data_IF_812022739519
#
_entry.id   IF_812022739519
#
_cell.length_a   1.000
_cell.length_b   1.000
_cell.length_c   1.000
_cell.angle_alpha   90.00
_cell.angle_beta   90.00
_cell.angle_gamma   90.00
#
_symmetry.space_group_name_H-M   'P 1'
#
loop_
_entity.id
_entity.type
_entity.pdbx_description
1 polymer ?
#
# COMPACT_ATOMS: atom_id res chain seq x y z
N UNK A 1 28.49 -1.61 -40.10
CA UNK A 1 28.95 -3.19 -39.49
C UNK A 1 27.50 -4.11 -39.38
N UNK A 2 27.34 -3.19 -37.74
CA UNK A 2 26.28 -3.96 -37.03
C UNK A 2 25.19 -3.99 -38.40
N UNK A 3 24.13 -3.15 -38.07
CA UNK A 3 23.43 -3.15 -38.97
C UNK A 3 22.95 -4.02 -40.36
N UNK A 4 23.87 -4.62 -40.70
CA UNK A 4 24.26 -5.90 -42.07
C UNK A 4 23.41 -7.26 -41.55
N UNK A 5 23.82 -6.86 -39.94
CA UNK A 5 23.34 -8.50 -38.69
C UNK A 5 22.43 -8.29 -38.04
N UNK A 6 21.40 -7.47 -38.05
CA UNK A 6 20.63 -6.79 -38.00
C UNK A 6 20.44 -5.94 -36.10
N UNK A 7 21.87 -6.00 -35.95
CA UNK A 7 22.30 -5.20 -34.33
C UNK A 7 21.55 -3.24 -34.60
N UNK A 8 21.23 -2.94 -33.74
CA UNK A 8 21.41 -1.65 -33.25
C UNK A 8 22.26 -1.34 -32.50
N UNK A 9 22.51 0.13 -32.76
CA UNK A 9 24.17 0.30 -31.68
C UNK A 9 23.17 1.55 -31.16
N UNK A 10 23.29 1.74 -29.46
CA UNK A 10 23.52 2.70 -28.88
C UNK A 10 24.39 2.60 -27.53
N UNK A 11 25.31 4.05 -27.56
CA UNK A 11 26.37 4.69 -26.95
C UNK A 11 27.78 3.36 -27.25
N UNK A 12 28.13 2.86 -25.92
CA UNK A 12 28.70 1.59 -26.27
C UNK A 12 28.02 0.09 -26.17
N UNK A 13 27.18 0.12 -26.68
CA UNK A 13 26.07 -1.47 -26.50
C UNK A 13 25.62 -1.43 -28.30
N UNK A 14 26.11 -2.65 -28.88
CA UNK A 14 25.06 -3.46 -30.27
C UNK A 14 24.13 -4.25 -29.11
N UNK A 15 22.75 -4.10 -30.02
CA UNK A 15 21.95 -5.14 -29.36
C UNK A 15 20.70 -5.11 -30.89
N UNK A 16 20.01 -6.50 -30.17
CA UNK A 16 19.02 -7.36 -31.20
C UNK A 16 17.85 -7.44 -30.06
N UNK A 17 16.95 -7.32 -30.92
CA UNK A 17 15.42 -8.53 -30.24
C UNK A 17 15.09 -9.34 -31.70
N UNK A 18 15.11 -10.18 -30.75
CA UNK A 18 14.93 -11.67 -31.85
C UNK A 18 14.27 -13.11 -31.07
N UNK A 19 12.88 -13.51 -31.60
CA UNK A 19 12.44 -14.60 -30.66
C UNK A 19 11.60 -14.30 -29.61
N UNK A 20 11.84 -12.77 -28.92
CA UNK A 20 11.11 -12.99 -27.81
C UNK A 20 12.77 -12.38 -26.45
N UNK A 21 13.63 -12.30 -27.23
CA UNK A 21 15.01 -12.52 -26.20
C UNK A 21 15.78 -10.87 -26.21
N UNK A 22 16.08 -10.49 -25.69
CA UNK A 22 17.34 -9.52 -25.69
C UNK A 22 18.28 -9.45 -25.75
N UNK A 23 19.18 -9.65 -27.21
CA UNK A 23 20.52 -9.95 -27.34
C UNK A 23 21.45 -8.64 -27.17
N UNK A 24 22.84 -8.57 -26.81
CA UNK A 24 23.55 -7.85 -25.92
C UNK A 24 24.62 -7.70 -25.76
N UNK A 25 25.75 -7.25 -27.49
CA UNK A 25 26.76 -7.65 -27.52
C UNK A 25 27.88 -6.31 -26.66
N UNK A 26 28.12 -6.36 -25.71
CA UNK A 26 29.02 -5.27 -24.98
C UNK A 26 30.48 -5.44 -25.74
N UNK A 27 31.03 -3.90 -25.91
CA UNK A 27 32.78 -4.16 -26.34
C UNK A 27 33.37 -3.14 -25.02
N UNK A 28 34.23 -4.10 -24.33
CA UNK A 28 35.12 -4.03 -23.15
C UNK A 28 36.54 -3.99 -23.50
N UNK A 29 37.09 -3.14 -22.40
CA UNK A 29 38.43 -3.59 -23.40
C UNK A 29 39.65 -4.45 -23.26
N UNK A 30 39.37 -4.51 -24.77
CA UNK A 30 39.83 -6.22 -25.22
C UNK A 30 39.36 -7.50 -25.44
N UNK A 31 37.64 -7.18 -25.60
CA UNK A 31 37.01 -8.48 -25.33
C UNK A 31 35.52 -7.86 -26.08
N UNK A 32 34.66 -8.77 -26.50
CA UNK A 32 33.73 -8.12 -26.91
C UNK A 32 32.51 -9.96 -26.08
N UNK A 33 31.38 -9.56 -25.55
CA UNK A 33 30.65 -10.34 -24.45
C UNK A 33 29.43 -10.40 -25.17
N UNK A 34 28.43 -11.50 -25.94
CA UNK A 34 27.37 -11.58 -26.20
C UNK A 34 26.71 -11.92 -25.31
N UNK A 35 25.86 -10.73 -24.80
CA UNK A 35 24.55 -11.90 -23.55
C UNK A 35 23.52 -11.83 -24.33
N UNK A 36 22.38 -12.36 -23.59
CA UNK A 36 21.21 -12.70 -23.76
C UNK A 36 20.37 -12.84 -22.45
N UNK A 37 18.96 -12.03 -22.74
CA UNK A 37 18.13 -12.69 -21.69
C UNK A 37 16.70 -12.35 -21.98
N UNK A 38 15.38 -12.93 -21.76
CA UNK A 38 14.30 -12.78 -22.29
C UNK A 38 13.51 -11.13 -21.69
N UNK A 39 12.28 -11.11 -22.81
CA UNK A 39 12.02 -9.55 -22.61
C UNK A 39 11.38 -8.96 -21.62
N UNK A 40 10.41 -10.10 -20.93
CA UNK A 40 9.91 -10.09 -20.31
C UNK A 40 10.54 -9.79 -18.61
N UNK A 41 11.53 -10.30 -18.44
CA UNK A 41 12.50 -10.09 -17.15
C UNK A 41 12.49 -8.83 -16.88
N UNK A 42 12.99 -7.80 -17.71
CA UNK A 42 13.23 -6.50 -16.99
C UNK A 42 11.56 -5.84 -16.96
N UNK A 43 10.80 -5.95 -17.63
CA UNK A 43 9.27 -5.79 -17.80
C UNK A 43 8.84 -5.97 -16.30
N UNK A 44 8.96 -7.67 -16.10
CA UNK A 44 9.08 -8.37 -14.68
C UNK A 44 9.33 -7.32 -13.66
N UNK A 45 10.69 -7.49 -13.11
CA UNK A 45 11.53 -6.37 -12.73
C UNK A 45 10.98 -5.32 -12.75
N UNK A 46 10.64 -4.58 -13.27
CA UNK A 46 10.50 -2.43 -13.44
C UNK A 46 9.22 -3.04 -12.95
N UNK A 47 8.03 -4.02 -12.67
CA UNK A 47 7.33 -3.79 -12.21
C UNK A 47 7.00 -4.21 -10.65
N UNK A 48 7.89 -5.46 -10.42
CA UNK A 48 8.49 -5.31 -9.08
C UNK A 48 8.83 -4.14 -8.37
N UNK A 49 10.20 -3.56 -8.66
CA UNK A 49 10.31 -2.71 -8.66
C UNK A 49 9.91 -1.56 -8.70
N UNK A 50 8.41 -1.25 -8.78
CA UNK A 50 7.77 0.05 -8.87
C UNK A 50 8.10 1.20 -10.37
N UNK A 51 9.20 0.55 -10.72
CA UNK A 51 9.90 1.30 -11.52
C UNK A 51 9.27 1.52 -13.28
N UNK A 52 7.53 1.03 -13.55
CA UNK A 52 7.36 0.96 -14.36
C UNK A 52 7.29 1.80 -15.66
N UNK A 53 7.86 2.89 -15.72
CA UNK A 53 7.69 3.91 -16.41
C UNK A 53 9.10 3.63 -17.29
N UNK A 54 10.07 2.82 -16.80
CA UNK A 54 11.25 2.47 -17.61
C UNK A 54 11.00 1.46 -18.78
N UNK A 55 9.58 0.87 -19.36
CA UNK A 55 9.13 0.24 -20.03
C UNK A 55 8.70 1.10 -21.07
N UNK A 56 8.70 2.76 -21.03
CA UNK A 56 8.27 3.26 -21.87
C UNK A 56 9.76 4.14 -22.57
N UNK A 57 10.87 3.89 -21.95
CA UNK A 57 11.92 4.26 -22.82
C UNK A 57 12.64 3.11 -23.42
N UNK A 58 13.87 3.75 -24.37
CA UNK A 58 14.07 3.35 -25.24
C UNK A 58 14.68 1.75 -25.22
N UNK A 59 14.58 0.99 -26.10
CA UNK A 59 14.93 -0.59 -25.90
C UNK A 59 16.25 -0.76 -25.06
N UNK A 60 17.28 0.29 -25.61
CA UNK A 60 18.59 0.22 -25.40
C UNK A 60 18.66 0.21 -23.67
N UNK A 61 17.57 1.31 -23.07
CA UNK A 61 17.94 0.99 -21.30
C UNK A 61 17.81 -0.16 -20.85
N UNK A 62 17.21 -1.54 -21.84
CA UNK A 62 17.73 -2.74 -21.27
C UNK A 62 19.36 -3.35 -21.22
N UNK A 63 19.77 -2.77 -21.52
CA UNK A 63 21.54 -2.87 -21.75
C UNK A 63 22.43 -1.98 -21.32
N UNK A 64 21.51 -0.75 -21.51
CA UNK A 64 22.68 0.45 -20.59
C UNK A 64 22.19 0.58 -19.14
N UNK A 65 20.86 0.40 -18.43
CA UNK A 65 20.09 0.88 -17.61
C UNK A 65 20.94 0.37 -16.25
N UNK A 66 21.26 1.26 -15.68
CA UNK A 66 21.42 0.98 -13.81
C UNK A 66 20.27 -0.46 -13.20
N UNK A 67 19.20 -0.31 -13.52
CA UNK A 67 17.80 -0.59 -13.12
C UNK A 67 17.70 -1.95 -14.23
N UNK A 68 18.52 -2.35 -15.54
CA UNK A 68 18.17 -3.29 -15.74
C UNK A 68 18.84 -4.71 -15.52
N UNK A 69 18.36 -5.73 -15.83
CA UNK A 69 18.53 -7.37 -15.20
C UNK A 69 20.02 -7.76 -16.26
N UNK A 70 21.02 -8.12 -15.58
CA UNK A 70 22.01 -8.95 -16.30
C UNK A 70 21.52 -9.72 -17.30
N UNK A 71 22.13 -10.18 -18.36
CA UNK A 71 22.10 -11.44 -19.09
C UNK A 71 23.24 -12.12 -18.70
N UNK A 72 22.29 -13.52 -19.30
CA UNK A 72 23.62 -14.94 -18.94
C UNK A 72 24.45 -14.70 -20.62
N UNK A 73 25.47 -14.88 -20.27
CA UNK A 73 27.32 -15.08 -21.18
C UNK A 73 26.56 -16.39 -22.24
N UNK A 74 26.56 -16.04 -23.50
CA UNK A 74 26.82 -16.82 -24.84
C UNK A 74 27.75 -17.25 -25.48
N UNK A 75 28.60 -15.90 -25.75
CA UNK A 75 29.96 -15.81 -26.30
C UNK A 75 30.68 -14.98 -25.75
N UNK A 76 32.12 -14.77 -25.88
CA UNK A 76 33.29 -14.32 -25.52
C UNK A 76 34.33 -13.93 -26.58
N UNK A 77 34.33 -12.74 -27.14
CA UNK A 77 35.21 -12.72 -28.47
C UNK A 77 36.70 -11.95 -28.07
N UNK A 78 37.48 -12.31 -28.35
CA UNK A 78 38.76 -11.45 -27.93
C UNK A 78 38.95 -10.31 -29.07
N UNK A 79 39.15 -9.68 -28.69
CA UNK A 79 39.72 -8.17 -29.51
C UNK A 79 41.16 -7.80 -29.31
N UNK A 80 42.02 -8.32 -30.22
CA UNK A 80 43.31 -8.42 -30.60
C UNK A 80 43.76 -6.95 -30.77
N UNK A 81 44.97 -6.17 -30.15
CA UNK A 81 45.05 -5.03 -30.18
C UNK A 81 46.40 -4.95 -31.79
N UNK A 82 45.13 -4.23 -32.51
CA UNK A 82 45.52 -3.66 -33.61
C UNK A 82 45.83 -2.36 -33.86
N UNK A 83 46.94 -2.13 -34.70
CA UNK A 83 47.01 -0.39 -35.13
C UNK A 83 46.29 0.04 -36.66
N UNK A 84 46.17 -1.45 -37.40
CA UNK A 84 45.68 -1.31 -38.81
C UNK A 84 44.05 -1.58 -38.30
N UNK A 85 43.50 -0.35 -39.59
CA UNK A 85 42.08 0.21 -39.65
C UNK A 85 41.46 -0.96 -40.62
N UNK A 86 42.23 -1.67 -41.14
CA UNK A 86 41.65 -2.47 -41.83
C UNK A 86 41.13 -4.50 -41.29
N UNK A 87 42.49 -4.77 -40.36
CA UNK A 87 42.40 -5.68 -39.47
C UNK A 87 41.40 -5.08 -38.94
N UNK A 88 40.80 -4.47 -38.23
CA UNK A 88 40.04 -3.91 -37.34
C UNK A 88 38.61 -4.14 -37.73
N UNK A 89 38.97 -3.83 -38.93
CA UNK A 89 37.37 -3.82 -39.58
C UNK A 89 36.96 -5.02 -39.90
N UNK A 90 37.90 -5.81 -40.63
CA UNK A 90 37.95 -7.16 -40.36
C UNK A 90 37.15 -8.15 -39.42
N UNK A 91 38.30 -7.79 -38.00
CA UNK A 91 37.55 -8.42 -37.12
C UNK A 91 36.31 -7.83 -36.65
N UNK A 92 36.14 -6.54 -35.76
CA UNK A 92 34.41 -6.05 -35.88
C UNK A 92 33.38 -6.96 -37.39
N UNK A 93 33.65 -7.36 -38.55
CA UNK A 93 32.66 -7.80 -38.95
C UNK A 93 32.45 -9.46 -38.59
N UNK A 94 33.65 -10.29 -38.58
CA UNK A 94 33.51 -11.49 -37.83
C UNK A 94 32.68 -11.81 -36.52
N UNK A 95 33.23 -10.77 -35.46
CA UNK A 95 32.56 -10.37 -34.27
C UNK A 95 31.00 -10.63 -34.38
N UNK A 96 30.65 -9.74 -35.36
CA UNK A 96 29.17 -9.41 -35.86
C UNK A 96 28.68 -10.79 -36.34
N UNK A 97 29.10 -11.26 -37.01
CA UNK A 97 29.12 -12.61 -37.80
C UNK A 97 28.53 -13.79 -36.91
N UNK A 98 29.74 -13.88 -36.13
CA UNK A 98 29.77 -15.17 -35.25
C UNK A 98 29.00 -15.08 -34.25
N UNK A 99 28.56 -13.71 -33.68
CA UNK A 99 27.71 -13.44 -32.85
C UNK A 99 26.42 -13.24 -33.27
N UNK A 100 25.90 -13.20 -34.88
CA UNK A 100 24.56 -13.80 -35.24
C UNK A 100 24.29 -15.07 -35.71
N UNK A 101 25.17 -15.93 -35.26
CA UNK A 101 25.52 -17.24 -35.88
C UNK A 101 25.20 -18.00 -34.03
N UNK A 102 25.49 -17.40 -33.35
CA UNK A 102 25.24 -18.04 -31.79
C UNK A 102 23.69 -17.74 -31.37
N UNK A 103 23.54 -16.65 -32.03
CA UNK A 103 22.03 -15.80 -31.50
C UNK A 103 21.18 -17.23 -32.51
N UNK A 104 21.52 -17.48 -33.46
CA UNK A 104 20.50 -18.29 -34.46
C UNK A 104 20.63 -19.55 -33.69
N UNK A 105 21.82 -19.82 -33.50
CA UNK A 105 21.94 -21.81 -32.71
C UNK A 105 20.96 -21.25 -31.35
N UNK A 106 21.45 -20.20 -30.40
CA UNK A 106 20.59 -21.02 -28.68
C UNK A 106 18.73 -20.10 -29.28
N UNK A 107 18.78 -19.44 -30.43
CA UNK A 107 17.28 -19.58 -30.91
C UNK A 107 16.53 -20.82 -31.22
N UNK A 108 17.39 -22.29 -31.99
CA UNK A 108 16.99 -22.83 -32.25
C UNK A 108 16.83 -23.71 -30.99
N UNK A 109 17.88 -23.74 -30.26
CA UNK A 109 17.66 -24.37 -28.65
C UNK A 109 16.52 -24.08 -27.98
N UNK A 110 16.36 -22.64 -27.48
CA UNK A 110 15.27 -21.80 -26.95
C UNK A 110 14.63 -21.26 -27.83
N UNK A 111 13.36 -21.96 -28.60
CA UNK A 111 12.57 -21.33 -29.29
C UNK A 111 11.32 -20.44 -28.57
N UNK A 112 11.26 -21.15 -27.37
CA UNK A 112 10.17 -19.82 -26.34
C UNK A 112 10.77 -19.57 -25.18
N UNK A 113 10.86 -18.02 -25.41
CA UNK A 113 11.44 -17.48 -24.49
C UNK A 113 10.55 -17.80 -22.96
N UNK A 114 9.13 -17.68 -22.60
CA UNK A 114 8.38 -17.95 -21.67
C UNK A 114 9.31 -19.22 -20.79
N UNK A 115 9.79 -20.39 -21.34
CA UNK A 115 9.93 -21.17 -20.45
C UNK A 115 11.43 -21.63 -20.50
N UNK A 116 12.26 -20.44 -21.20
CA UNK A 116 13.98 -20.14 -20.49
C UNK A 116 14.16 -20.28 -18.91
N UNK A 117 15.07 -20.56 -18.71
CA UNK A 117 15.86 -20.53 -17.44
C UNK A 117 16.82 -20.40 -17.68
N UNK A 118 17.96 -19.03 -17.20
CA UNK A 118 19.02 -18.55 -17.08
C UNK A 118 20.00 -19.69 -16.22
N UNK A 119 20.83 -19.99 -17.39
CA UNK A 119 22.24 -20.72 -16.62
C UNK A 119 23.07 -19.68 -15.98
N UNK A 120 23.18 -20.21 -14.68
CA UNK A 120 23.51 -19.70 -13.52
C UNK A 120 25.42 -19.30 -13.27
N UNK A 121 25.99 -20.40 -13.57
CA UNK A 121 27.10 -20.32 -13.51
C UNK A 121 27.75 -19.72 -15.04
N UNK A 122 26.67 -19.49 -15.97
CA UNK A 122 27.26 -18.42 -17.31
C UNK A 122 26.64 -16.83 -17.13
N UNK A 123 26.21 -16.47 -15.89
CA UNK A 123 25.80 -14.80 -15.55
C UNK A 123 26.94 -13.98 -15.78
N UNK A 124 26.98 -13.02 -16.38
CA UNK A 124 27.85 -12.05 -16.74
C UNK A 124 28.39 -11.35 -15.11
N UNK A 125 27.16 -10.77 -14.50
CA UNK A 125 27.22 -9.78 -13.26
C UNK A 125 25.96 -9.99 -12.83
N UNK A 126 25.65 -11.34 -11.96
CA UNK A 126 24.28 -11.58 -11.07
C UNK A 126 24.67 -12.19 -9.84
N UNK A 127 25.06 -10.85 -9.14
CA UNK A 127 25.20 -11.60 -7.48
C UNK A 127 23.70 -11.53 -6.90
N UNK A 128 22.75 -11.41 -7.36
CA UNK A 128 21.55 -11.50 -6.45
C UNK A 128 20.44 -12.44 -7.15
N UNK A 129 20.84 -13.26 -8.14
CA UNK A 129 19.99 -14.13 -9.04
C UNK A 129 19.02 -13.93 -9.62
N UNK A 130 18.80 -12.46 -10.23
CA UNK A 130 17.74 -11.72 -10.28
C UNK A 130 16.88 -13.01 -11.47
N UNK A 131 17.48 -12.50 -12.44
CA UNK A 131 17.49 -12.91 -13.84
C UNK A 131 16.69 -14.16 -13.00
N UNK A 132 17.14 -15.60 -13.05
CA UNK A 132 16.52 -16.65 -12.51
C UNK A 132 15.39 -16.81 -11.46
N UNK A 133 15.28 -15.65 -10.70
CA UNK A 133 14.41 -15.45 -10.05
C UNK A 133 13.18 -15.02 -10.73
N UNK A 134 13.25 -13.86 -11.76
CA UNK A 134 12.13 -13.40 -12.41
C UNK A 134 11.89 -14.57 -13.44
N UNK A 135 12.47 -15.49 -13.98
CA UNK A 135 12.14 -16.65 -15.09
C UNK A 135 11.14 -17.24 -13.59
N UNK A 136 11.77 -17.75 -12.70
CA UNK A 136 10.57 -18.57 -11.57
C UNK A 136 9.31 -17.72 -11.17
N UNK A 137 9.47 -16.44 -11.19
CA UNK A 137 8.24 -15.76 -10.87
C UNK A 137 7.10 -15.79 -11.80
N UNK A 138 7.86 -15.49 -13.36
CA UNK A 138 6.97 -15.64 -14.72
C UNK A 138 6.52 -16.74 -14.76
N UNK A 139 7.15 -17.73 -14.49
CA UNK A 139 6.45 -19.68 -14.72
C UNK A 139 5.81 -19.93 -13.54
N UNK A 140 4.71 -18.58 -12.50
CA UNK A 140 4.23 -19.29 -11.50
C UNK A 140 4.99 -20.03 -10.15
N UNK A 141 6.51 -20.27 -10.19
CA UNK A 141 6.76 -20.51 -9.01
C UNK A 141 7.83 -19.66 -8.37
N UNK A 142 6.51 -19.06 -7.41
CA UNK A 142 6.72 -18.14 -6.74
C UNK A 142 7.32 -18.40 -4.82
N UNK A 143 7.29 -19.74 -4.81
CA UNK A 143 7.43 -20.70 -3.97
C UNK A 143 9.06 -20.77 -3.38
N UNK A 144 9.61 -21.51 -4.89
CA UNK A 144 10.40 -21.77 -4.94
C UNK A 144 11.27 -20.51 -5.10
N UNK A 145 11.17 -19.36 -5.44
CA UNK A 145 11.55 -17.66 -5.38
C UNK A 145 11.84 -17.61 -3.97
N UNK A 146 10.73 -17.70 -3.16
CA UNK A 146 10.33 -17.26 -1.56
C UNK A 146 11.92 -17.95 -1.24
N UNK A 147 11.67 -19.88 -1.29
CA UNK A 147 12.54 -20.26 -0.94
C UNK A 147 14.50 -19.71 -0.90
N UNK A 148 14.52 -19.11 -2.01
CA UNK A 148 15.68 -19.51 -2.45
C UNK A 148 16.12 -18.11 -1.72
N UNK A 149 15.09 -16.98 -1.35
CA UNK A 149 15.42 -15.68 -0.71
C UNK A 149 15.66 -15.99 0.52
N UNK A 150 15.05 -16.70 1.16
CA UNK A 150 15.41 -17.18 2.33
C UNK A 150 16.61 -17.21 2.93
N UNK A 151 17.07 -18.60 2.14
CA UNK A 151 18.29 -19.21 2.02
C UNK A 151 19.64 -18.22 1.89
N UNK A 152 19.33 -17.12 0.70
CA UNK A 152 20.05 -16.18 0.87
C UNK A 152 20.91 -15.30 1.74
N UNK A 153 18.93 -15.07 3.09
CA UNK A 153 19.12 -14.17 3.91
C UNK A 153 20.00 -14.93 4.85
N UNK A 154 19.16 -16.26 5.45
CA UNK A 154 20.23 -17.04 6.07
C UNK A 154 22.08 -17.29 5.88
N UNK A 155 22.56 -17.15 4.70
CA UNK A 155 23.68 -16.62 4.46
C UNK A 155 24.41 -15.41 4.32
N UNK A 156 23.37 -14.29 5.39
CA UNK A 156 23.67 -13.02 5.07
C UNK A 156 23.97 -12.97 3.94
N UNK A 157 23.67 -13.16 3.23
CA UNK A 157 24.06 -12.24 1.46
C UNK A 157 23.39 -10.52 1.29
N UNK A 158 24.05 -9.61 -0.06
CA UNK A 158 23.68 -8.41 0.88
C UNK A 158 23.75 -8.27 -0.82
N UNK A 159 22.16 -7.64 -1.00
CA UNK A 159 21.55 -7.71 -2.72
C UNK A 159 22.42 -6.06 -3.15
N UNK A 160 22.41 -6.10 -4.49
CA UNK A 160 23.23 -5.54 -5.05
C UNK A 160 22.47 -4.15 -5.03
N UNK A 161 20.94 -4.32 -5.39
CA UNK A 161 20.40 -2.94 -5.52
C UNK A 161 18.94 -3.01 -3.89
N UNK A 162 19.61 -1.58 -3.58
CA UNK A 162 19.22 -1.07 -2.31
C UNK A 162 18.60 0.09 -2.56
N UNK A 163 17.53 0.17 -1.85
CA UNK A 163 16.58 1.57 -1.93
C UNK A 163 16.57 1.41 -0.54
N UNK A 164 16.93 2.58 -0.24
CA UNK A 164 16.85 3.34 0.97
C UNK A 164 17.65 2.72 2.38
N UNK A 165 17.25 2.73 3.66
CA UNK A 165 17.90 1.95 5.08
C UNK A 165 17.49 0.37 4.91
N UNK A 166 15.99 0.23 4.78
CA UNK A 166 15.71 -1.03 4.71
C UNK A 166 14.84 -1.77 3.72
N UNK A 167 14.93 -1.40 2.39
CA UNK A 167 14.79 -2.52 1.15
C UNK A 167 15.39 -2.30 0.16
N UNK A 168 15.79 -3.94 -0.10
CA UNK A 168 16.91 -4.62 -0.93
C UNK A 168 15.96 -5.53 -1.86
N UNK A 169 16.30 -5.95 -3.09
CA UNK A 169 16.07 -6.92 -4.30
C UNK A 169 15.11 -7.82 -3.78
N UNK A 170 15.51 -8.58 -2.80
CA UNK A 170 14.61 -10.07 -2.39
C UNK A 170 13.38 -9.22 -1.15
N UNK A 171 13.70 -8.05 -0.72
CA UNK A 171 12.62 -7.45 0.12
C UNK A 171 11.36 -7.29 -1.06
N UNK A 172 11.62 -6.55 -2.19
CA UNK A 172 10.58 -6.31 -3.14
C UNK A 172 9.75 -7.21 -3.88
N UNK A 173 10.77 -8.11 -4.59
CA UNK A 173 10.74 -9.63 -4.96
C UNK A 173 9.50 -10.44 -3.35
N UNK A 174 10.06 -10.69 -2.29
CA UNK A 174 8.92 -11.01 -1.59
C UNK A 174 7.94 -10.62 -1.29
N UNK A 175 7.61 -8.78 -1.64
CA UNK A 175 6.37 -8.62 -1.37
C UNK A 175 5.37 -8.45 -2.46
N UNK A 176 6.14 -8.81 -3.98
CA UNK A 176 5.50 -9.30 -4.94
C UNK A 176 4.66 -10.25 -5.08
N UNK A 177 5.51 -11.56 -4.60
CA UNK A 177 5.50 -13.03 -4.63
C UNK A 177 3.97 -12.89 -3.53
N UNK A 178 4.11 -12.27 -2.11
CA UNK A 178 2.59 -12.25 -1.53
C UNK A 178 1.75 -11.50 -1.59
N UNK A 179 2.14 -10.58 -2.06
CA UNK A 179 0.76 -9.38 -2.82
C UNK A 179 -0.21 -10.48 -3.39
N UNK A 180 0.04 -11.18 -4.30
CA UNK A 180 -1.48 -11.91 -5.00
C UNK A 180 -1.77 -13.07 -4.13
N UNK A 181 -1.15 -13.72 -2.73
CA UNK A 181 -1.79 -14.48 -1.94
C UNK A 181 -2.86 -13.35 -1.12
N UNK A 182 -2.18 -12.41 -0.31
CA UNK A 182 -3.45 -11.44 0.00
C UNK A 182 -4.42 -11.46 -0.66
N UNK A 183 -4.38 -11.38 -2.28
CA UNK A 183 -5.67 -11.40 -2.92
C UNK A 183 -6.60 -12.61 -2.92
N UNK A 184 -5.92 -13.57 -2.82
CA UNK A 184 -6.76 -14.89 -3.00
C UNK A 184 -6.89 -15.32 -1.83
N UNK A 185 -6.26 -15.23 -0.74
CA UNK A 185 -6.94 -14.96 0.86
C UNK A 185 -8.15 -13.90 1.03
N UNK A 186 -8.48 -12.53 0.12
CA UNK A 186 -9.31 -11.75 0.15
C UNK A 186 -10.50 -12.51 -0.82
N UNK A 187 -10.19 -13.27 -2.07
CA UNK A 187 -11.14 -13.77 -3.05
C UNK A 187 -11.72 -14.93 -1.94
N UNK A 188 -11.27 -15.46 -1.42
CA UNK A 188 -11.73 -16.53 -0.79
C UNK A 188 -12.73 -16.35 0.84
N UNK A 189 -12.34 -15.51 1.05
CA UNK A 189 -12.94 -14.70 2.30
C UNK A 189 -14.36 -14.34 1.68
N UNK A 190 -14.05 -13.41 0.35
CA UNK A 190 -15.51 -12.70 0.08
C UNK A 190 -16.30 -13.75 -0.67
N UNK A 191 -15.53 -14.77 -1.57
CA UNK A 191 -16.42 -16.20 -1.57
C UNK A 191 -17.35 -17.03 -0.96
N UNK A 192 -16.46 -17.41 0.60
CA UNK A 192 -16.86 -17.61 1.62
C UNK A 192 -18.46 -17.05 2.57
N UNK A 193 -18.19 -15.74 2.34
CA UNK A 193 -19.31 -15.13 2.64
C UNK A 193 -20.62 -14.62 1.94
N UNK A 194 -20.12 -14.38 0.56
CA UNK A 194 -21.25 -14.50 -0.64
C UNK A 194 -22.17 -15.77 -1.07
N UNK A 195 -21.21 -16.81 -1.07
CA UNK A 195 -22.11 -17.92 -0.96
C UNK A 195 -22.81 -18.54 -0.03
N UNK A 196 -23.74 -18.21 0.33
CA UNK A 196 -24.45 -18.67 1.19
C UNK A 196 -26.09 -18.35 0.76
N UNK A 197 -26.24 -19.22 -0.45
CA UNK A 197 -27.85 -19.38 -0.78
C UNK A 197 -27.94 -20.34 -1.82
N UNK A 198 -28.30 -21.63 -1.45
CA UNK A 198 -28.51 -22.51 -2.71
C UNK A 198 -29.20 -22.58 -3.78
N UNK A 199 -28.67 -22.03 -4.95
CA UNK A 199 -29.42 -22.75 -6.23
C UNK A 199 -28.35 -23.87 -6.72
N UNK A 200 -29.32 -25.24 -7.24
CA UNK A 200 -28.86 -26.41 -7.62
C UNK A 200 -28.76 -26.22 -8.95
N UNK A 201 -28.03 -26.97 -9.50
CA UNK A 201 -28.27 -27.87 -10.68
C UNK A 201 -28.24 -26.84 -11.79
N UNK A 202 -27.16 -26.56 -12.50
CA UNK A 202 -27.21 -27.52 -14.20
C UNK A 202 -25.73 -27.63 -14.81
N UNK A 203 -24.85 -28.53 -14.88
CA UNK A 203 -24.19 -28.88 -15.74
C UNK A 203 -24.64 -28.96 -17.38
N UNK A 204 -23.81 -28.51 -18.16
CA UNK A 204 -23.36 -28.58 -19.65
C UNK A 204 -22.65 -27.73 -20.27
N UNK A 205 -21.37 -28.27 -20.71
CA UNK A 205 -20.37 -28.01 -21.47
C UNK A 205 -21.07 -26.93 -22.84
N UNK A 206 -20.02 -25.73 -23.00
CA UNK A 206 -19.67 -25.28 -24.29
C UNK A 206 -18.62 -25.17 -24.45
N UNK A 207 -17.37 -25.67 -24.60
CA UNK A 207 -16.52 -24.82 -25.16
C UNK A 207 -16.80 -24.13 -26.65
N UNK A 208 -16.34 -23.42 -26.69
CA UNK A 208 -15.94 -22.34 -27.75
C UNK A 208 -16.16 -20.93 -27.73
N UNK A 209 -14.80 -20.21 -27.95
CA UNK A 209 -15.20 -18.61 -28.14
C UNK A 209 -13.80 -17.92 -27.29
N UNK A 210 -12.29 -18.31 -27.54
CA UNK A 210 -11.61 -17.37 -27.60
C UNK A 210 -11.86 -16.11 -28.44
N UNK A 211 -12.51 -15.33 -27.50
CA UNK A 211 -12.40 -13.70 -28.00
C UNK A 211 -11.97 -12.75 -26.87
N UNK A 212 -10.99 -11.85 -27.06
CA UNK A 212 -10.63 -10.52 -26.72
C UNK A 212 -11.18 -10.26 -25.48
N UNK A 213 -11.00 -11.04 -24.48
CA UNK A 213 -11.48 -10.45 -23.00
C UNK A 213 -10.29 -8.76 -23.08
N UNK A 214 -11.05 -7.76 -23.88
CA UNK A 214 -10.15 -6.67 -23.77
C UNK A 214 -9.97 -5.87 -22.12
N UNK A 215 -9.18 -6.52 -21.69
CA UNK A 215 -8.56 -5.91 -20.41
C UNK A 215 -9.02 -4.22 -20.14
N UNK A 216 -10.57 -4.31 -19.87
CA UNK A 216 -11.17 -2.86 -19.29
C UNK A 216 -9.72 -2.31 -18.27
N UNK A 217 -9.03 -1.21 -18.86
CA UNK A 217 -8.07 -0.90 -18.26
C UNK A 217 -8.90 0.18 -16.45
N UNK A 218 -8.62 -0.64 -15.75
CA UNK A 218 -8.72 -0.20 -14.04
C UNK A 218 -8.43 1.76 -14.76
N UNK A 219 -9.80 2.44 -14.09
CA UNK A 219 -9.54 3.89 -14.15
C UNK A 219 -8.36 4.21 -13.95
N UNK A 220 -7.94 5.24 -14.59
CA UNK A 220 -6.78 6.17 -13.48
C UNK A 220 -6.42 6.55 -11.96
N UNK A 221 -7.64 7.09 -11.47
CA UNK A 221 -8.22 7.17 -10.32
C UNK A 221 -7.67 6.01 -9.15
N UNK A 222 -7.63 4.50 -9.91
CA UNK A 222 -7.54 3.65 -8.95
C UNK A 222 -5.62 3.12 -8.94
N UNK A 223 -5.30 3.95 -9.67
CA UNK A 223 -3.85 3.37 -9.80
C UNK A 223 -2.98 4.13 -8.67
N UNK A 224 -3.23 5.15 -7.77
CA UNK A 224 -2.44 5.89 -6.81
C UNK A 224 -2.51 5.17 -5.49
N UNK A 225 -1.24 5.42 -4.79
CA UNK A 225 -0.98 4.99 -3.82
C UNK A 225 -2.07 5.45 -2.33
N UNK A 226 -2.64 4.25 -1.58
CA UNK A 226 -3.20 4.24 -0.53
C UNK A 226 -3.50 5.91 -0.24
N UNK A 227 -2.01 6.38 0.21
CA UNK A 227 -2.24 7.56 0.96
C UNK A 227 -2.77 8.57 -0.08
N UNK A 228 -2.52 8.65 -1.32
CA UNK A 228 -2.86 10.09 -2.04
C UNK A 228 -4.47 10.39 -1.82
N UNK A 229 -5.43 9.04 -1.60
CA UNK A 229 -6.76 8.99 -0.96
C UNK A 229 -6.95 9.62 0.24
N UNK A 230 -6.56 9.08 1.56
CA UNK A 230 -6.25 9.69 2.56
C UNK A 230 -6.13 12.15 2.44
N UNK A 231 -4.62 11.85 1.66
CA UNK A 231 -4.42 13.37 1.57
C UNK A 231 -5.51 14.16 0.50
N UNK A 232 -6.03 13.39 -0.40
CA UNK A 232 -7.22 14.25 -1.11
C UNK A 232 -8.71 14.38 -0.35
N UNK A 233 -8.78 13.34 0.41
CA UNK A 233 -9.77 12.92 1.74
C UNK A 233 -10.26 13.93 3.05
N UNK A 234 -8.70 14.27 3.11
CA UNK A 234 -8.40 14.80 4.62
C UNK A 234 -9.16 16.03 4.59
N UNK A 235 -8.86 17.22 3.36
CA UNK A 235 -10.11 18.33 3.06
C UNK A 235 -11.80 18.26 3.66
N UNK A 236 -12.41 16.65 3.72
CA UNK A 236 -13.38 16.57 3.87
C UNK A 236 -13.60 16.29 5.46
N UNK A 237 -12.65 15.13 5.75
CA UNK A 237 -12.82 14.32 7.19
C UNK A 237 -12.40 15.02 8.15
N UNK A 238 -11.20 15.93 7.66
CA UNK A 238 -10.49 16.62 9.05
C UNK A 238 -12.00 17.93 9.78
N UNK A 239 -12.38 18.38 8.24
CA UNK A 239 -13.35 19.33 8.91
C UNK A 239 -14.51 18.58 9.79
N UNK A 240 -15.18 17.35 9.04
CA UNK A 240 -16.22 16.31 9.83
C UNK A 240 -15.81 15.93 11.37
N UNK A 241 -14.49 15.82 11.44
CA UNK A 241 -14.34 15.23 12.83
C UNK A 241 -13.98 16.25 13.65
N UNK A 242 -13.85 17.42 13.13
CA UNK A 242 -13.70 18.76 13.66
C UNK A 242 -15.22 19.39 14.37
N UNK A 243 -16.24 19.01 13.50
CA UNK A 243 -18.12 19.30 13.57
C UNK A 243 -18.10 18.61 14.61
N UNK A 244 -17.90 16.83 14.86
CA UNK A 244 -18.41 15.92 15.96
C UNK A 244 -17.52 16.15 16.83
N UNK A 245 -16.41 16.76 17.18
CA UNK A 245 -15.80 17.01 18.34
C UNK A 245 -15.69 18.41 19.14
N UNK A 246 -17.17 19.60 18.32
CA UNK A 246 -17.80 20.45 19.01
C UNK A 246 -18.94 20.16 19.12
N UNK A 247 -19.82 19.14 18.53
CA UNK A 247 -21.26 18.71 18.85
C UNK A 247 -21.04 17.66 20.18
N UNK A 248 -19.51 17.25 20.10
CA UNK A 248 -19.86 15.97 21.35
C UNK A 248 -19.65 16.84 22.69
N UNK A 249 -18.71 18.02 22.43
CA UNK A 249 -19.17 19.08 23.45
C UNK A 249 -20.04 19.81 24.04
N UNK A 250 -20.93 20.20 23.09
CA UNK A 250 -22.32 20.39 23.06
C UNK A 250 -23.53 20.07 23.81
N UNK A 251 -23.17 18.71 23.39
CA UNK A 251 -24.65 17.64 23.78
C UNK A 251 -24.20 17.17 25.21
N UNK A 252 -25.36 17.34 26.05
CA UNK A 252 -25.21 17.19 27.52
C UNK A 252 -25.52 15.57 28.11
N UNK A 253 -24.93 14.93 27.32
CA UNK A 253 -24.70 13.16 27.90
C UNK A 253 -22.87 13.26 28.40
N UNK A 254 -23.68 12.92 29.56
CA UNK A 254 -22.23 11.71 30.21
C UNK A 254 -21.63 10.47 29.76
N UNK A 255 -21.30 10.74 28.10
CA UNK A 255 -20.78 9.25 28.13
C UNK A 255 -20.24 8.40 28.86
N UNK A 256 -20.70 7.43 29.27
CA UNK A 256 -19.57 6.47 30.33
C UNK A 256 -18.25 5.76 29.45
N UNK A 257 -16.92 5.98 30.29
CA UNK A 257 -15.73 5.90 29.68
C UNK A 257 -15.58 4.37 29.97
N UNK A 258 -15.99 3.52 30.23
CA UNK A 258 -16.39 2.06 30.04
C UNK A 258 -16.60 2.15 28.36
N UNK A 259 -17.35 2.52 27.81
CA UNK A 259 -18.01 2.31 26.73
C UNK A 259 -16.84 2.61 25.68
N UNK A 260 -16.05 3.68 25.76
CA UNK A 260 -14.50 3.64 25.11
C UNK A 260 -13.88 2.40 24.98
N UNK A 261 -13.57 1.79 26.10
CA UNK A 261 -12.64 0.54 26.75
C UNK A 261 -13.46 -0.37 26.03
N UNK A 262 -15.03 -1.05 26.35
CA UNK A 262 -15.50 -1.78 25.89
C UNK A 262 -15.55 -2.26 24.24
N UNK A 263 -15.98 -0.76 23.82
CA UNK A 263 -16.27 -0.93 21.89
C UNK A 263 -14.96 -0.99 21.52
N UNK A 264 -13.47 -0.47 21.94
CA UNK A 264 -12.50 -0.55 22.08
C UNK A 264 -11.73 -2.33 21.88
N UNK A 265 -12.56 -2.83 23.14
CA UNK A 265 -12.07 -4.08 23.66
C UNK A 265 -12.90 -5.24 22.39
N UNK A 266 -13.78 -5.03 21.90
CA UNK A 266 -14.44 -5.69 21.18
C UNK A 266 -13.73 -5.97 19.57
N UNK A 267 -13.55 -4.84 19.42
CA UNK A 267 -12.98 -4.60 18.05
C UNK A 267 -11.61 -5.36 17.92
N UNK A 268 -11.12 -5.28 18.89
CA UNK A 268 -9.33 -5.59 19.23
C UNK A 268 -9.54 -7.66 19.63
N UNK A 269 -10.80 -7.67 19.89
CA UNK A 269 -10.95 -9.15 20.06
C UNK A 269 -11.27 -9.64 18.68
N UNK A 270 -12.48 -9.52 17.76
CA UNK A 270 -12.63 -9.11 16.50
C UNK A 270 -11.53 -9.62 15.68
N UNK A 271 -10.73 -8.81 15.55
CA UNK A 271 -9.33 -9.15 14.81
C UNK A 271 -8.25 -10.17 15.65
N UNK A 272 -8.48 -9.98 16.90
CA UNK A 272 -7.55 -11.38 16.97
C UNK A 272 -8.08 -12.88 16.82
N UNK A 273 -9.65 -12.92 16.62
CA UNK A 273 -10.19 -13.70 16.18
C UNK A 273 -10.18 -14.41 14.55
N UNK A 274 -9.98 -13.08 13.77
CA UNK A 274 -10.04 -13.15 12.47
C UNK A 274 -8.58 -13.36 12.01
N UNK A 275 -7.61 -13.33 12.92
CA UNK A 275 -5.86 -13.49 12.93
C UNK A 275 -5.79 -15.07 13.36
N UNK A 276 -6.15 -16.04 14.72
CA UNK A 276 -6.13 -16.99 14.77
C UNK A 276 -6.78 -17.90 13.96
N UNK A 277 -8.16 -17.67 13.19
CA UNK A 277 -8.90 -18.48 12.38
C UNK A 277 -7.44 -18.35 11.13
N UNK A 278 -6.91 -17.84 11.06
CA UNK A 278 -5.95 -17.64 9.49
C UNK A 278 -4.70 -18.15 9.49
N UNK A 279 -4.69 -18.76 11.15
CA UNK A 279 -3.94 -20.07 10.85
C UNK A 279 -2.37 -19.56 11.49
N UNK A 280 -1.91 -18.26 12.42
CA UNK A 280 -0.76 -17.86 12.42
C UNK A 280 0.29 -18.70 13.40
N UNK A 281 1.23 -19.14 12.24
CA UNK A 281 2.50 -19.51 12.42
C UNK A 281 3.06 -19.83 14.52
N UNK A 282 3.15 -20.71 15.21
CA UNK A 282 3.63 -20.56 16.14
C UNK A 282 4.49 -19.31 16.71
N UNK A 283 5.78 -19.24 15.88
CA UNK A 283 6.86 -18.45 15.74
C UNK A 283 6.54 -17.00 15.78
N UNK A 284 5.69 -16.59 15.40
CA UNK A 284 5.19 -15.48 15.29
C UNK A 284 3.85 -14.90 16.15
N UNK A 285 3.54 -15.57 16.71
CA UNK A 285 2.21 -15.68 17.75
C UNK A 285 2.03 -14.22 18.64
N UNK A 286 3.48 -14.73 19.49
CA UNK A 286 3.43 -12.95 20.34
C UNK A 286 3.36 -11.86 19.99
N UNK A 287 4.31 -11.65 18.32
CA UNK A 287 3.85 -10.36 17.85
C UNK A 287 2.82 -10.15 16.97
N UNK A 288 1.85 -11.25 16.44
CA UNK A 288 0.67 -10.58 16.37
C UNK A 288 -0.14 -10.53 17.27
N UNK A 289 -0.45 -11.00 18.28
CA UNK A 289 -0.80 -10.75 19.59
C UNK A 289 -0.76 -8.66 20.02
N UNK A 290 0.42 -9.11 19.94
CA UNK A 290 0.79 -7.60 20.44
C UNK A 290 0.51 -6.58 19.27
N UNK A 291 0.63 -6.87 17.94
CA UNK A 291 0.06 -6.38 17.18
C UNK A 291 -1.49 -5.94 17.01
N UNK A 292 -2.67 -6.84 17.12
CA UNK A 292 -3.38 -7.50 17.15
C UNK A 292 -3.99 -6.12 18.27
N UNK A 293 -3.56 -6.46 19.35
CA UNK A 293 -3.89 -5.47 20.33
C UNK A 293 -4.08 -4.12 20.24
N UNK A 294 -2.65 -3.60 19.78
CA UNK A 294 -2.30 -1.85 19.47
C UNK A 294 -3.08 -1.51 18.77
N UNK A 295 -3.40 -1.99 17.39
CA UNK A 295 -3.67 -1.68 16.23
C UNK A 295 -5.47 -1.99 16.70
N UNK A 296 -5.84 -2.87 17.28
CA UNK A 296 -7.48 -2.97 17.52
C UNK A 296 -7.90 -2.03 18.25
N UNK A 297 -7.06 -2.00 19.36
CA UNK A 297 -7.13 -0.72 20.57
C UNK A 297 -7.50 0.45 19.53
N UNK A 298 -6.09 1.03 19.18
CA UNK A 298 -6.37 2.43 17.90
C UNK A 298 -7.26 2.43 17.20
N UNK A 299 -7.18 1.16 16.00
CA UNK A 299 -8.73 1.46 15.54
C UNK A 299 -10.32 1.34 16.20
N UNK A 300 -10.35 0.98 17.08
CA UNK A 300 -11.50 0.55 18.13
C UNK A 300 -11.92 1.89 18.87
N UNK A 301 -10.78 2.88 19.30
CA UNK A 301 -10.95 3.80 19.81
C UNK A 301 -11.36 4.76 18.29
N UNK A 302 -11.09 4.84 17.40
CA UNK A 302 -11.78 5.99 15.90
C UNK A 302 -12.57 5.14 15.94
N UNK A 303 -13.29 3.94 15.48
CA UNK A 303 -14.28 3.66 15.06
C UNK A 303 -15.52 4.23 16.08
N UNK A 304 -15.24 4.24 17.22
CA UNK A 304 -16.33 4.33 18.44
C UNK A 304 -16.42 5.44 18.57
N UNK A 305 -15.39 6.40 18.74
CA UNK A 305 -15.78 8.05 18.60
C UNK A 305 -16.62 8.20 16.93
N UNK A 306 -16.19 7.90 15.97
CA UNK A 306 -17.17 7.60 14.53
C UNK A 306 -18.74 7.25 14.80
N UNK A 307 -19.02 6.32 15.93
CA UNK A 307 -20.20 5.77 16.27
C UNK A 307 -20.51 6.90 17.11
N UNK A 308 -20.01 7.14 17.85
CA UNK A 308 -20.72 8.17 18.63
C UNK A 308 -21.28 9.60 18.15
N UNK A 309 -20.24 10.63 17.61
CA UNK A 309 -20.43 11.73 16.54
C UNK A 309 -21.71 11.63 15.37
N UNK A 310 -21.92 10.16 15.15
CA UNK A 310 -23.02 9.86 14.11
C UNK A 310 -23.78 9.77 14.81
N UNK A 311 -24.02 9.30 15.87
CA UNK A 311 -25.54 8.98 17.12
C UNK A 311 -25.93 10.53 17.41
N UNK A 312 -24.81 11.56 17.99
CA UNK A 312 -24.97 13.00 18.25
C UNK A 312 -25.10 13.79 16.61
N UNK A 313 -24.13 13.38 15.48
CA UNK A 313 -25.28 14.08 14.62
C UNK A 313 -26.68 13.82 14.04
N UNK A 314 -27.00 13.00 14.23
CA UNK A 314 -28.59 12.51 13.76
C UNK A 314 -29.35 13.00 15.14
N UNK A 315 -29.10 12.91 16.27
CA UNK A 315 -29.96 13.63 17.71
C UNK A 315 -29.56 15.03 17.16
N UNK A 316 -29.10 15.67 16.86
CA UNK A 316 -29.09 17.00 16.47
C UNK A 316 -29.48 17.48 14.92
N UNK A 317 -29.59 16.77 14.26
CA UNK A 317 -30.31 16.70 12.81
C UNK A 317 -31.85 16.81 12.58
N UNK A 318 -32.25 16.11 13.62
CA UNK A 318 -33.76 15.68 14.17
C UNK A 318 -34.13 17.18 15.51
N UNK A 319 -33.68 17.76 16.09
CA UNK A 319 -33.74 18.35 17.51
C UNK A 319 -34.60 19.40 17.26
N UNK A 320 -35.36 19.57 17.96
CA UNK A 320 -36.79 20.92 18.49
C UNK A 320 -35.90 22.18 17.96
N UNK A 321 -36.73 22.91 17.97
CA UNK A 321 -36.44 24.62 17.75
C UNK A 321 -35.77 24.95 18.84
N UNK A 322 -35.13 25.81 18.95
CA UNK A 322 -34.40 26.85 19.89
C UNK A 322 -35.33 26.70 21.66
N UNK A 323 -34.96 26.55 22.48
CA UNK A 323 -35.34 26.71 23.67
C UNK A 323 -34.56 27.61 24.46
N UNK A 324 -35.02 29.02 25.15
CA UNK A 324 -35.17 29.67 26.06
C UNK A 324 -35.43 29.75 27.26
N UNK A 325 -34.47 29.50 28.46
CA UNK A 325 -34.99 29.09 30.19
C UNK A 325 -33.72 29.62 30.15
N UNK A 326 -34.24 30.30 31.72
CA UNK A 326 -33.35 31.16 32.80
C UNK A 326 -32.60 30.00 33.55
N UNK A 327 -31.68 30.30 34.18
CA UNK A 327 -30.84 29.47 34.75
C UNK A 327 -29.97 30.18 35.75
N UNK A 328 -29.77 29.50 37.22
CA UNK A 328 -28.73 30.04 38.01
C UNK A 328 -27.41 29.61 37.99
N UNK A 329 -26.09 29.48 37.73
CA UNK A 329 -25.00 29.29 37.40
C UNK A 329 -24.77 28.74 39.30
N UNK A 330 -24.24 28.11 39.40
CA UNK A 330 -24.09 27.23 40.81
C UNK A 330 -22.12 27.42 41.11
N UNK A 331 -21.80 26.97 42.48
CA UNK A 331 -20.42 27.04 42.74
C UNK A 331 -19.74 26.14 42.03
N UNK A 332 -20.64 24.96 41.55
CA UNK A 332 -20.05 23.79 40.87
C UNK A 332 -18.72 24.25 39.64
N UNK A 333 -17.47 24.44 39.77
CA UNK A 333 -17.08 24.86 38.35
C UNK A 333 -15.95 23.67 38.74
N UNK A 334 -15.46 22.75 37.51
CA UNK A 334 -14.41 22.24 37.12
C UNK A 334 -13.65 22.60 35.76
N UNK A 335 -11.96 22.76 36.18
CA UNK A 335 -11.66 22.76 35.35
C UNK A 335 -10.04 21.35 35.12
N UNK A 336 -10.50 21.25 33.81
CA UNK A 336 -9.95 19.73 33.42
C UNK A 336 -8.75 20.42 32.85
N UNK A 337 -7.27 19.85 32.98
CA UNK A 337 -6.18 20.21 32.33
C UNK A 337 -5.47 19.13 31.81
N UNK A 338 -5.79 18.40 30.39
CA UNK A 338 -4.88 17.42 29.89
C UNK A 338 -3.42 18.16 29.67
N UNK A 339 -2.61 17.01 30.11
CA UNK A 339 -0.97 17.55 30.08
C UNK A 339 -0.33 16.71 28.97
N UNK A 340 -0.38 17.05 27.61
CA UNK A 340 -0.12 16.74 26.29
C UNK A 340 0.15 17.78 25.10
N UNK A 341 0.93 17.24 23.78
CA UNK A 341 1.39 18.15 23.03
C UNK A 341 -0.04 18.50 22.29
N UNK A 342 -1.29 17.97 22.60
CA UNK A 342 -2.77 18.47 22.62
C UNK A 342 -3.25 18.98 23.39
N UNK A 343 -3.64 20.86 23.79
CA UNK A 343 -4.34 20.92 25.07
C UNK A 343 -5.78 20.93 24.67
N UNK A 344 -6.06 19.88 25.69
CA UNK A 344 -7.62 19.34 25.61
C UNK A 344 -8.32 19.97 27.06
N UNK A 345 -8.45 21.34 26.90
CA UNK A 345 -8.85 22.10 28.50
C UNK A 345 -10.15 21.78 27.94
N UNK A 346 -11.31 21.46 29.20
CA UNK A 346 -12.72 21.21 29.56
C UNK A 346 -12.70 21.78 30.88
N UNK A 347 -13.83 23.09 30.83
CA UNK A 347 -14.04 24.09 31.49
C UNK A 347 -15.52 24.09 31.85
N UNK A 348 -16.19 22.57 32.72
CA UNK A 348 -17.55 22.68 33.22
C UNK A 348 -17.92 23.32 34.29
N UNK A 349 -19.00 24.03 33.88
CA UNK A 349 -20.08 24.84 34.60
C UNK A 349 -21.45 24.08 34.78
N UNK A 350 -21.74 24.14 36.44
CA UNK A 350 -22.66 23.85 37.11
C UNK A 350 -23.84 24.40 36.97
N UNK A 351 -25.14 23.86 36.25
CA UNK A 351 -26.13 25.41 36.13
C UNK A 351 -27.08 24.72 36.24
N UNK A 352 -28.50 25.27 36.90
CA UNK A 352 -29.66 24.85 37.32
C UNK A 352 -30.47 25.38 37.17
N UNK A 353 -31.63 24.95 36.49
CA UNK A 353 -32.48 25.53 35.25
C UNK A 353 -33.80 25.98 36.35
N UNK A 354 -34.74 27.24 36.54
CA UNK A 354 -35.32 27.25 37.22
C UNK A 354 -36.60 26.25 37.06
N UNK A 355 -37.06 26.26 36.09
CA UNK A 355 -38.89 25.65 35.70
C UNK A 355 -38.71 24.06 36.37
N UNK A 356 -37.40 23.74 36.29
CA UNK A 356 -37.82 21.83 36.82
C UNK A 356 -36.68 21.28 37.50
N UNK A 357 -35.82 22.68 38.79
CA UNK A 357 -34.57 22.08 39.09
C UNK A 357 -33.82 21.25 38.60
N UNK A 358 -33.60 20.85 37.28
CA UNK A 358 -32.65 20.01 37.01
C UNK A 358 -31.18 20.76 36.82
N UNK A 359 -30.39 20.09 37.21
CA UNK A 359 -28.63 20.41 37.25
C UNK A 359 -28.26 19.93 35.88
N UNK A 360 -27.78 21.26 35.09
CA UNK A 360 -27.30 20.83 33.55
C UNK A 360 -25.29 20.99 34.08
N UNK A 361 -24.70 20.12 33.47
CA UNK A 361 -23.30 20.04 33.20
C UNK A 361 -22.64 20.77 32.11
N UNK A 362 -22.13 21.66 31.97
CA UNK A 362 -22.39 22.25 30.13
C UNK A 362 -20.94 22.37 30.22
N UNK A 363 -19.75 22.35 29.15
CA UNK A 363 -18.55 22.34 28.87
C UNK A 363 -18.46 23.96 27.84
N UNK A 364 -18.67 25.25 28.86
CA UNK A 364 -18.07 26.34 27.85
C UNK A 364 -17.20 27.32 28.90
N UNK A 365 -16.41 27.64 28.01
CA UNK A 365 -15.44 28.76 28.36
C UNK A 365 -15.68 30.17 28.87
N UNK A 366 -16.69 30.88 28.36
CA UNK A 366 -17.20 32.25 28.70
C UNK A 366 -18.44 31.87 29.86
N UNK A 367 -19.24 30.89 30.16
CA UNK A 367 -19.77 30.78 30.92
C UNK A 367 -19.41 30.03 32.19
N UNK A 368 -18.22 29.57 31.96
CA UNK A 368 -17.12 29.36 33.29
C UNK A 368 -16.38 31.01 34.16
N UNK A 369 -16.29 31.92 33.25
CA UNK A 369 -16.18 33.20 33.46
C UNK A 369 -17.14 33.75 34.27
N UNK A 370 -18.85 33.22 33.89
CA UNK A 370 -19.61 33.99 34.70
C UNK A 370 -19.56 34.07 35.91
N UNK A 371 -20.04 35.02 36.83
CA UNK A 371 -20.05 34.84 38.45
C UNK A 371 -20.94 33.55 39.31
N UNK A 372 -20.56 32.75 39.87
CA UNK A 372 -21.10 31.90 40.59
C UNK A 372 -22.42 32.88 41.19
N UNK A 373 -24.11 32.02 41.17
CA UNK A 373 -24.87 32.48 41.29
C UNK A 373 -26.12 33.46 40.31
N UNK A 374 -25.03 34.01 39.53
CA UNK A 374 -25.60 34.69 38.21
C UNK A 374 -27.05 34.35 37.66
N UNK A 375 -27.40 34.92 37.68
CA UNK A 375 -28.60 34.40 36.33
C UNK A 375 -28.29 34.36 34.69
N UNK A 376 -28.36 33.43 34.43
CA UNK A 376 -27.81 33.26 33.07
C UNK A 376 -29.46 32.64 31.98
N UNK A 377 -29.69 33.02 31.25
CA UNK A 377 -30.46 32.94 30.14
C UNK A 377 -29.75 31.41 29.01
N UNK A 378 -30.07 30.26 29.09
CA UNK A 378 -29.10 29.49 28.35
C UNK A 378 -30.35 28.43 26.98
N UNK A 379 -29.77 28.80 25.94
CA UNK A 379 -30.67 28.27 25.00
C UNK A 379 -30.02 26.98 24.41
N UNK A 380 -30.86 25.80 24.46
CA UNK A 380 -30.63 24.56 24.18
C UNK A 380 -31.69 23.69 23.30
N UNK A 381 -31.18 22.25 22.75
CA UNK A 381 -32.39 22.36 21.90
C UNK A 381 -32.56 20.82 22.32
N UNK A 382 -34.24 19.79 22.77
CA UNK A 382 -34.22 18.85 22.86
C UNK A 382 -33.99 18.04 21.28
N UNK A 383 -32.78 16.72 21.79
CA UNK A 383 -32.76 16.02 20.70
C UNK A 383 -33.52 14.80 20.61
N UNK A 384 -33.39 14.48 19.10
CA UNK A 384 -34.55 12.67 19.21
C UNK A 384 -34.05 11.68 20.28
N UNK A 385 -33.04 11.90 20.89
CA UNK A 385 -33.15 10.20 21.71
C UNK A 385 -33.49 10.89 23.10
N UNK A 386 -34.16 12.35 23.43
CA UNK A 386 -34.59 12.56 24.89
C UNK A 386 -33.08 13.16 25.39
N UNK A 387 -31.78 13.63 24.19
CA UNK A 387 -30.69 13.87 25.43
C UNK A 387 -30.82 15.38 24.14
N UNK A 388 -30.73 16.10 25.69
CA UNK A 388 -30.30 17.79 25.31
C UNK A 388 -29.08 18.51 24.34
N UNK A 389 -29.07 19.68 23.18
CA UNK A 389 -27.96 19.95 23.35
C UNK A 389 -27.61 21.19 23.31
N UNK A 390 -26.72 22.27 24.40
CA UNK A 390 -26.48 23.26 24.52
C UNK A 390 -26.34 23.87 23.08
N UNK A 391 -26.95 24.85 22.90
CA UNK A 391 -26.19 25.82 21.86
C UNK A 391 -25.50 27.25 21.88
N UNK A 392 -26.07 28.01 23.16
CA UNK A 392 -25.86 29.20 23.26
C UNK A 392 -25.94 29.95 24.75
N UNK A 393 -25.75 30.93 25.20
CA UNK A 393 -26.14 31.82 26.33
C UNK A 393 -25.75 32.90 26.81
N UNK A 394 -26.58 33.90 27.37
CA UNK A 394 -26.61 34.83 27.32
C UNK A 394 -26.88 35.44 28.85
N UNK A 395 -25.52 36.28 28.67
CA UNK A 395 -25.14 37.00 30.02
C UNK A 395 -25.25 38.47 30.29
N UNK A 396 -25.95 39.20 30.82
CA UNK A 396 -26.05 40.59 30.60
C UNK A 396 -25.57 40.55 32.04
N UNK A 397 -24.16 41.19 32.57
CA UNK A 397 -23.43 41.39 33.59
C UNK A 397 -23.96 43.16 34.22
N UNK A 398 -25.13 42.74 35.49
CA UNK A 398 -25.38 44.20 36.06
C UNK A 398 -24.03 45.36 36.61
#
# INVERSE_FOLDING_TARGET
MSRKYGFRQSSYINFKVEGGYFFCLYFLTGEARLTVKPMYADDLWWDIWDASENKKEPLSLRGTGAYSLSGQVLASYEIAETTDADELTNAFDDIFKDANTEVTGFLTDNPDADLFYPDESRMNHDPDRLLYLMALIHNDKKEDALEIIKEAHKNKHRCMFQSGMFSDSYTYISRWCKRKSLFRLFTKWTLKHFNCSDVSENGRRVSVGREAEKCKRKPWYRLFPEWVYWLTLAPVYVPVAFYFFDLHKRTLCDIPWWIWFVGSSLIAAYILIGMIRNGLRRKGLLVGLLMSITFGTIYGMMAVGSCIGLFEGINRLFASEPIEVSATVTYGKFHHRSIGRWNFNWFITIVQLKPENVILKIDDYELYKVPPQSEVIITYRHGLFGIDIFDSFSYTPE
#
